data_IF_694477303154
#
_entry.id   IF_694477303154
#
_cell.length_a   1.000
_cell.length_b   1.000
_cell.length_c   1.000
_cell.angle_alpha   90.00
_cell.angle_beta   90.00
_cell.angle_gamma   90.00
#
_symmetry.space_group_name_H-M   'P 1'
#
loop_
_entity.id
_entity.type
_entity.pdbx_description
1 polymer ?
#
# COMPACT_ATOMS: atom_id res chain seq x y z
N UNK A 1 1.01 13.34 -71.69
CA UNK A 1 -0.34 13.39 -70.69
C UNK A 1 0.53 12.42 -69.53
N UNK A 2 1.17 12.94 -68.38
CA UNK A 2 1.35 12.38 -67.37
C UNK A 2 1.06 13.24 -65.76
N UNK A 3 -0.42 12.42 -65.54
CA UNK A 3 -0.82 12.79 -64.28
C UNK A 3 -0.01 12.52 -63.13
N UNK A 4 1.06 13.50 -62.57
CA UNK A 4 1.41 13.50 -60.79
C UNK A 4 -0.06 13.46 -60.14
N UNK A 5 -0.44 12.50 -59.25
CA UNK A 5 -1.09 12.49 -57.69
C UNK A 5 -0.39 12.85 -56.27
N UNK A 6 -0.56 14.17 -55.82
CA UNK A 6 0.33 14.60 -54.96
C UNK A 6 -0.64 13.94 -53.75
N UNK A 7 0.07 12.99 -53.23
CA UNK A 7 -0.74 11.92 -51.69
C UNK A 7 -0.12 13.12 -50.83
N UNK A 8 -1.01 14.12 -50.37
CA UNK A 8 -0.88 14.30 -48.66
C UNK A 8 -1.19 13.88 -47.83
N UNK A 9 -0.08 13.86 -47.35
CA UNK A 9 0.34 12.89 -45.77
C UNK A 9 -0.41 13.99 -45.01
N UNK A 10 -1.44 13.82 -44.40
CA UNK A 10 -2.44 14.62 -43.27
C UNK A 10 -1.15 13.74 -41.66
N UNK A 11 0.30 14.52 -41.25
CA UNK A 11 0.51 14.37 -39.98
C UNK A 11 -0.57 14.36 -39.17
N UNK A 12 -1.20 13.75 -38.63
CA UNK A 12 -2.14 14.10 -36.91
C UNK A 12 -0.60 14.40 -36.23
N UNK A 13 -0.86 15.34 -35.61
CA UNK A 13 -0.20 15.89 -34.62
C UNK A 13 -0.34 15.06 -33.90
N UNK A 14 0.88 14.04 -32.93
CA UNK A 14 0.31 13.49 -32.03
C UNK A 14 0.91 14.88 -30.76
N UNK A 15 0.17 15.35 -30.10
CA UNK A 15 0.42 16.53 -28.68
C UNK A 15 0.84 15.92 -27.85
N UNK A 16 2.45 15.38 -28.00
CA UNK A 16 2.96 14.81 -26.40
C UNK A 16 3.12 15.87 -25.97
N UNK A 17 2.54 15.35 -24.52
CA UNK A 17 2.93 16.39 -23.42
C UNK A 17 4.10 16.84 -23.04
N UNK A 18 4.13 18.14 -22.53
CA UNK A 18 5.79 18.53 -22.14
C UNK A 18 5.82 18.37 -20.79
N UNK A 19 7.16 17.61 -20.58
CA UNK A 19 7.24 17.86 -19.13
C UNK A 19 7.47 19.48 -18.36
N UNK A 20 6.85 19.70 -17.76
CA UNK A 20 6.87 21.41 -17.70
C UNK A 20 7.93 21.73 -16.35
N UNK A 21 8.72 22.93 -16.40
CA UNK A 21 9.40 23.45 -15.47
C UNK A 21 9.81 23.40 -14.13
N UNK A 22 10.08 22.20 -13.46
CA UNK A 22 10.08 22.14 -12.13
C UNK A 22 11.11 22.82 -11.58
N UNK A 23 10.71 23.30 -9.92
CA UNK A 23 11.35 24.26 -9.46
C UNK A 23 13.02 23.53 -8.90
N UNK A 24 14.02 24.16 -8.84
CA UNK A 24 14.96 23.65 -8.65
C UNK A 24 15.22 23.00 -7.14
N UNK A 25 16.03 21.92 -6.83
CA UNK A 25 16.09 21.39 -5.95
C UNK A 25 16.35 21.82 -4.67
N UNK A 26 17.61 23.03 -4.80
CA UNK A 26 17.96 24.38 -3.76
C UNK A 26 16.61 24.52 -2.92
N UNK A 27 15.57 24.66 -3.21
CA UNK A 27 14.36 25.16 -2.90
C UNK A 27 12.90 23.73 -1.70
N UNK A 28 14.08 22.93 -1.68
CA UNK A 28 13.50 21.77 -0.88
C UNK A 28 13.86 21.48 -0.19
N UNK A 29 13.70 21.82 1.09
CA UNK A 29 13.99 21.86 2.56
C UNK A 29 12.71 21.61 3.65
N UNK A 30 12.68 20.73 4.72
CA UNK A 30 11.92 21.15 5.85
C UNK A 30 11.08 22.43 6.13
N UNK A 31 9.87 22.61 6.03
CA UNK A 31 9.03 23.41 6.33
C UNK A 31 8.77 24.57 4.77
N UNK A 32 9.79 24.33 3.86
CA UNK A 32 9.77 24.84 2.70
C UNK A 32 7.86 24.26 2.08
N UNK A 33 7.86 25.88 1.36
CA UNK A 33 6.47 26.11 0.39
C UNK A 33 7.01 26.36 -1.21
N UNK A 34 6.15 25.61 -1.84
CA UNK A 34 6.60 25.65 -3.65
C UNK A 34 5.19 25.76 -4.02
N UNK A 35 5.17 26.61 -4.81
CA UNK A 35 3.92 27.24 -5.75
C UNK A 35 3.97 26.81 -7.07
N UNK A 36 3.26 26.54 -7.89
CA UNK A 36 3.38 26.19 -9.44
C UNK A 36 2.01 26.65 -10.30
N UNK A 37 1.77 27.06 -10.88
CA UNK A 37 2.81 27.38 -12.06
C UNK A 37 3.71 28.62 -11.79
N UNK A 38 2.70 29.79 -10.26
CA UNK A 38 3.77 31.04 -10.06
C UNK A 38 4.11 30.82 -9.05
N UNK A 39 4.41 32.58 -8.24
CA UNK A 39 5.45 32.49 -7.20
C UNK A 39 4.56 31.77 -5.45
N UNK A 40 2.99 31.90 -6.14
CA UNK A 40 2.09 32.47 -4.57
C UNK A 40 0.81 30.95 -4.80
N UNK A 41 0.49 31.06 -3.36
CA UNK A 41 -0.95 30.02 -3.47
C UNK A 41 -1.92 30.64 -4.55
N UNK A 42 -2.05 31.28 -5.51
CA UNK A 42 -2.99 31.98 -5.76
C UNK A 42 -3.17 31.23 -7.23
N UNK A 43 -4.31 31.33 -7.74
CA UNK A 43 -4.68 30.65 -9.35
C UNK A 43 -4.08 31.31 -10.09
N UNK A 44 -3.75 30.75 -10.98
CA UNK A 44 -2.55 31.31 -12.19
C UNK A 44 -3.52 30.93 -13.69
N UNK A 45 -3.71 32.12 -14.29
CA UNK A 45 -4.59 31.17 -15.40
C UNK A 45 -3.18 31.09 -16.41
N UNK A 46 -4.18 29.88 -17.00
CA UNK A 46 -2.82 29.10 -18.34
C UNK A 46 -3.52 29.44 -19.94
N UNK A 47 -2.59 29.63 -20.81
CA UNK A 47 -3.45 29.66 -22.11
C UNK A 47 -4.11 28.54 -22.73
N UNK A 48 -4.61 28.83 -23.85
CA UNK A 48 -5.21 27.69 -24.69
C UNK A 48 -4.16 26.81 -24.95
N UNK A 49 -4.28 25.46 -25.20
CA UNK A 49 -3.60 24.17 -25.98
C UNK A 49 -2.52 24.46 -24.99
N UNK A 50 -2.50 24.56 -23.81
CA UNK A 50 -1.66 23.81 -22.61
C UNK A 50 -1.87 22.54 -22.60
N UNK A 51 -0.80 21.88 -22.32
CA UNK A 51 -0.88 20.51 -22.10
C UNK A 51 0.94 20.13 -21.29
N UNK A 52 1.03 19.83 -19.92
CA UNK A 52 1.68 19.61 -19.49
C UNK A 52 1.69 18.85 -18.24
N UNK A 53 2.85 18.11 -17.57
CA UNK A 53 2.88 17.09 -16.74
C UNK A 53 3.71 17.40 -15.65
N UNK A 54 3.56 17.50 -14.68
CA UNK A 54 4.24 17.67 -13.43
C UNK A 54 4.23 16.61 -12.66
N UNK A 55 5.98 15.55 -12.86
CA UNK A 55 6.05 14.94 -11.98
C UNK A 55 6.89 15.29 -10.85
N UNK A 56 5.70 14.96 -9.51
CA UNK A 56 6.52 15.60 -8.00
C UNK A 56 6.67 14.13 -7.34
N UNK A 57 7.94 14.70 -6.89
CA UNK A 57 8.66 13.37 -6.09
C UNK A 57 8.96 13.96 -5.00
N UNK A 58 9.08 13.03 -4.28
CA UNK A 58 9.08 13.13 -2.54
C UNK A 58 10.62 12.61 -2.16
N UNK A 59 12.02 13.62 -1.63
CA UNK A 59 13.18 13.06 -2.06
C UNK A 59 13.10 11.77 -0.64
N UNK A 60 14.10 11.18 -0.93
CA UNK A 60 14.50 10.57 -0.10
C UNK A 60 15.61 9.62 0.46
N UNK A 61 16.45 9.18 0.73
CA UNK A 61 17.39 7.86 1.13
C UNK A 61 16.87 7.24 2.42
N UNK A 62 18.24 6.04 2.66
CA UNK A 62 17.30 4.98 3.26
C UNK A 62 17.72 5.60 5.13
N UNK A 63 17.97 6.65 5.37
CA UNK A 63 18.01 6.58 6.71
C UNK A 63 16.60 7.90 7.18
N UNK A 64 17.02 8.68 5.86
CA UNK A 64 15.77 10.48 5.81
C UNK A 64 15.17 10.59 4.30
N UNK A 65 13.78 11.12 4.72
CA UNK A 65 13.11 11.83 3.42
C UNK A 65 12.22 12.45 3.85
N UNK A 66 11.82 13.13 3.13
CA UNK A 66 10.43 13.58 3.13
C UNK A 66 9.32 13.75 2.77
N UNK A 67 7.95 13.71 3.20
CA UNK A 67 6.65 13.84 2.87
C UNK A 67 6.44 15.44 2.23
N UNK A 68 5.67 15.23 1.31
CA UNK A 68 4.86 16.17 0.64
C UNK A 68 3.38 16.09 0.93
N UNK A 69 2.66 17.45 1.55
CA UNK A 69 1.77 17.84 1.80
C UNK A 69 1.12 18.92 0.39
N UNK A 70 0.22 18.31 -1.02
CA UNK A 70 0.18 18.55 -1.81
C UNK A 70 -1.27 19.16 -1.58
N UNK A 71 -1.67 20.88 -1.89
CA UNK A 71 -3.08 21.16 -1.73
C UNK A 71 -2.97 21.53 -3.84
N UNK A 72 -3.84 20.93 -4.32
CA UNK A 72 -4.25 21.16 -5.54
C UNK A 72 -5.87 22.04 -5.90
N UNK A 73 -5.18 23.17 -6.02
CA UNK A 73 -6.57 24.51 -6.46
C UNK A 73 -7.05 24.40 -8.27
N UNK A 74 -8.18 23.91 -8.03
CA UNK A 74 -8.97 23.64 -9.17
C UNK A 74 -9.65 24.82 -10.11
N UNK A 75 -9.12 25.90 -10.85
CA UNK A 75 -9.86 27.08 -11.60
C UNK A 75 -10.34 26.74 -13.11
N UNK A 76 -10.38 25.51 -13.69
CA UNK A 76 -11.05 25.03 -14.84
C UNK A 76 -12.05 25.43 -15.60
N UNK A 77 -12.40 25.98 -16.12
CA UNK A 77 -13.60 26.87 -16.77
C UNK A 77 -13.84 25.80 -18.03
N UNK A 78 -12.76 25.92 -18.95
CA UNK A 78 -13.76 25.65 -20.23
C UNK A 78 -13.95 23.85 -20.13
N UNK A 79 -14.84 23.72 -21.16
CA UNK A 79 -15.78 22.50 -21.38
C UNK A 79 -15.04 20.97 -21.41
N UNK A 80 -13.79 21.42 -22.06
CA UNK A 80 -12.57 20.41 -22.56
C UNK A 80 -11.40 20.16 -21.61
N UNK A 81 -11.13 21.65 -20.65
CA UNK A 81 -10.40 21.53 -19.96
C UNK A 81 -10.39 20.84 -18.56
N UNK A 82 -8.77 20.05 -18.28
CA UNK A 82 -9.19 19.57 -17.09
C UNK A 82 -7.44 19.09 -16.44
N UNK A 83 -7.36 19.25 -15.18
CA UNK A 83 -6.28 18.44 -14.24
C UNK A 83 -6.50 16.89 -14.39
N UNK A 84 -5.91 16.16 -14.48
CA UNK A 84 -5.60 14.65 -14.01
C UNK A 84 -4.46 14.60 -13.19
N UNK A 85 -4.93 13.94 -11.92
CA UNK A 85 -3.79 13.64 -10.84
C UNK A 85 -4.04 12.61 -10.75
N UNK A 86 -2.59 11.35 -11.22
CA UNK A 86 -2.39 10.17 -10.74
C UNK A 86 -1.71 10.13 -9.71
N UNK A 87 -2.49 9.55 -8.81
CA UNK A 87 -1.60 9.47 -6.96
C UNK A 87 -0.64 8.27 -7.26
N UNK A 88 0.03 8.69 -5.59
CA UNK A 88 1.20 7.47 -5.64
C UNK A 88 0.45 5.98 -5.95
N UNK A 89 -0.17 5.56 -6.09
CA UNK A 89 -0.42 4.33 -6.05
C UNK A 89 -1.18 3.92 -7.50
N UNK A 90 -0.76 4.64 -8.45
CA UNK A 90 -1.16 5.25 -9.98
C UNK A 90 -3.15 5.14 -9.99
N UNK A 91 -3.78 5.24 -8.98
CA UNK A 91 -5.12 5.43 -9.57
C UNK A 91 -4.95 7.30 -9.97
N UNK A 92 -6.31 6.97 -11.59
CA UNK A 92 -6.54 8.51 -11.78
C UNK A 92 -7.33 9.41 -11.22
N UNK A 93 -7.11 10.32 -10.75
CA UNK A 93 -8.61 11.66 -10.35
C UNK A 93 -8.77 12.92 -11.33
N UNK A 94 -9.76 12.73 -11.99
CA UNK A 94 -10.06 13.76 -13.23
C UNK A 94 -10.89 14.90 -12.31
N UNK A 95 -10.01 16.36 -12.66
CA UNK A 95 -10.74 17.40 -12.36
C UNK A 95 -11.35 18.11 -13.52
N UNK A 96 -12.63 18.50 -13.69
CA UNK A 96 -12.74 19.36 -14.85
C UNK A 96 -13.70 20.90 -13.57
N UNK A 97 -14.56 21.55 -14.83
CA UNK A 97 -15.08 22.87 -14.57
C UNK A 97 -15.89 22.44 -13.64
N UNK A 98 -16.76 21.18 -13.68
CA UNK A 98 -17.46 20.68 -12.10
C UNK A 98 -16.74 20.44 -11.13
N UNK A 99 -15.97 19.81 -11.09
CA UNK A 99 -15.07 19.21 -9.92
C UNK A 99 -14.64 20.53 -8.49
N UNK A 100 -14.69 19.43 -7.46
CA UNK A 100 -14.29 20.70 -6.20
C UNK A 100 -13.27 21.31 -7.04
N UNK A 101 -13.26 22.58 -5.59
CA UNK A 101 -12.43 23.56 -5.82
C UNK A 101 -10.74 23.59 -5.56
N UNK A 102 -11.01 22.65 -4.31
CA UNK A 102 -9.54 22.41 -3.63
C UNK A 102 -9.61 20.38 -3.14
N UNK A 103 -8.47 20.36 -3.22
CA UNK A 103 -8.57 18.69 -2.68
C UNK A 103 -6.75 18.45 -2.20
N UNK A 104 -6.55 17.33 -1.64
CA UNK A 104 -5.14 17.02 -0.79
C UNK A 104 -4.70 16.16 -1.04
N UNK A 105 -3.31 16.02 -1.60
CA UNK A 105 -2.72 15.01 -1.30
C UNK A 105 -1.51 14.66 -0.26
N UNK A 106 -1.41 13.38 -0.04
CA UNK A 106 -0.04 12.96 1.05
C UNK A 106 0.80 12.21 0.13
N UNK A 107 2.00 12.55 -0.21
CA UNK A 107 3.10 12.02 -1.00
C UNK A 107 4.07 11.65 -0.11
N UNK A 108 4.32 10.25 0.08
CA UNK A 108 5.17 9.50 1.26
C UNK A 108 6.60 9.60 0.21
N UNK A 109 7.76 9.79 1.44
CA UNK A 109 8.92 9.59 0.96
C UNK A 109 9.50 8.77 -0.19
N UNK A 110 10.25 9.40 -1.01
CA UNK A 110 10.52 8.60 -2.44
C UNK A 110 9.45 8.02 -3.12
N UNK A 111 7.98 8.44 -3.31
CA UNK A 111 7.24 8.29 -3.87
C UNK A 111 7.10 9.33 -4.96
N UNK A 112 6.29 9.49 -6.05
CA UNK A 112 5.72 10.03 -6.71
C UNK A 112 4.29 10.43 -7.47
N UNK A 113 3.93 11.44 -6.96
CA UNK A 113 2.44 11.83 -8.12
C UNK A 113 2.78 12.51 -9.30
N UNK A 114 2.01 12.34 -10.21
CA UNK A 114 1.54 13.53 -11.76
C UNK A 114 0.56 13.72 -11.41
N UNK A 115 0.83 15.06 -11.82
CA UNK A 115 -0.56 16.42 -11.93
C UNK A 115 -0.40 16.46 -13.54
N UNK A 116 -0.98 16.39 -14.64
CA UNK A 116 -1.31 16.31 -15.89
C UNK A 116 -2.26 17.17 -16.42
N UNK A 117 -1.70 18.82 -16.76
CA UNK A 117 -3.41 20.13 -17.06
C UNK A 117 -3.19 20.22 -18.22
N UNK A 118 -4.19 20.13 -18.90
CA UNK A 118 -4.50 20.34 -20.23
C UNK A 118 -5.82 21.32 -20.45
N UNK A 119 -5.57 21.86 -21.24
CA UNK A 119 -6.52 23.25 -21.88
C UNK A 119 -6.93 22.55 -23.10
N UNK A 120 -7.71 22.95 -23.92
CA UNK A 120 -8.18 22.89 -25.81
C UNK A 120 -7.90 24.29 -26.56
N UNK A 121 -8.27 24.22 -27.68
CA UNK A 121 -7.66 25.14 -28.26
C UNK A 121 -8.40 26.69 -28.00
N UNK A 122 -9.86 27.01 -27.41
CA UNK A 122 -10.89 27.89 -26.83
C UNK A 122 -10.00 28.60 -25.47
N UNK A 123 -9.65 29.60 -25.70
CA UNK A 123 -9.23 30.49 -24.11
C UNK A 123 -10.18 30.63 -23.56
N UNK A 124 -10.58 29.77 -22.24
CA UNK A 124 -11.83 30.09 -21.51
C UNK A 124 -11.47 30.27 -20.20
N UNK A 125 -10.24 31.14 -20.01
CA UNK A 125 -9.16 31.59 -19.09
C UNK A 125 -9.19 30.57 -17.96
N UNK A 126 -8.85 29.67 -17.86
CA UNK A 126 -9.13 28.65 -16.95
C UNK A 126 -7.61 28.96 -16.27
N UNK A 127 -7.96 28.59 -14.88
CA UNK A 127 -6.84 28.76 -13.67
C UNK A 127 -6.27 27.20 -12.92
N UNK A 128 -5.28 27.41 -12.63
CA UNK A 128 -4.90 26.44 -11.41
C UNK A 128 -3.51 27.19 -10.21
N UNK A 129 -3.73 25.94 -9.46
CA UNK A 129 -2.46 26.30 -8.55
C UNK A 129 -2.35 25.13 -8.17
N UNK A 130 -0.74 24.70 -7.50
CA UNK A 130 -0.27 23.49 -7.06
C UNK A 130 0.76 23.93 -5.33
N UNK A 131 0.23 23.91 -4.66
CA UNK A 131 0.98 24.21 -3.73
C UNK A 131 1.46 22.78 -2.74
N UNK A 132 3.57 22.90 -2.75
CA UNK A 132 3.84 21.52 -1.81
C UNK A 132 4.36 22.35 -0.61
N UNK A 133 4.12 21.29 0.12
CA UNK A 133 4.77 21.64 1.53
C UNK A 133 5.47 20.40 2.26
N UNK A 134 6.92 20.57 2.05
CA UNK A 134 7.70 19.87 2.62
C UNK A 134 7.94 19.24 3.99
N UNK A 135 8.03 18.24 4.14
CA UNK A 135 8.35 17.99 5.97
C UNK A 135 8.99 16.94 6.04
N UNK A 136 10.42 17.10 6.45
CA UNK A 136 11.24 16.13 6.82
C UNK A 136 10.30 14.50 8.00
N UNK A 137 11.11 13.30 7.39
CA UNK A 137 10.34 12.24 8.10
C UNK A 137 12.25 11.33 8.05
N UNK A 138 12.07 10.90 9.68
CA UNK A 138 13.18 9.64 9.61
C UNK A 138 12.54 8.30 8.73
N UNK A 139 13.69 7.82 8.17
CA UNK A 139 12.91 6.39 7.80
C UNK A 139 13.59 5.30 9.03
N UNK A 140 12.21 4.16 9.52
CA UNK A 140 12.60 3.07 10.14
C UNK A 140 13.70 2.14 9.61
N UNK A 141 13.91 1.12 10.66
CA UNK A 141 14.89 0.55 10.43
C UNK A 141 14.88 -0.58 9.49
N UNK A 142 15.39 -1.15 8.50
CA UNK A 142 15.54 -2.39 7.71
C UNK A 142 15.49 -3.41 8.64
N UNK A 143 15.11 -4.70 8.22
CA UNK A 143 14.80 -5.85 9.48
C UNK A 143 14.84 -7.24 8.46
N UNK A 144 16.30 -7.38 8.55
CA UNK A 144 16.10 -9.01 7.23
C UNK A 144 14.55 -9.96 8.37
N UNK A 145 14.49 -11.19 7.40
CA UNK A 145 13.46 -11.66 7.40
C UNK A 145 14.09 -12.79 8.41
N UNK A 146 12.79 -13.40 9.57
CA UNK A 146 13.48 -14.24 9.95
C UNK A 146 13.99 -15.83 8.85
N UNK A 147 13.99 -16.88 9.36
CA UNK A 147 14.41 -17.94 8.34
C UNK A 147 12.54 -18.89 8.59
N UNK A 148 12.49 -19.82 7.45
CA UNK A 148 11.38 -20.00 7.58
C UNK A 148 10.53 -21.19 8.49
N UNK A 149 11.08 -21.03 9.31
CA UNK A 149 10.80 -21.85 11.20
C UNK A 149 10.15 -21.00 12.07
N UNK A 150 10.09 -19.43 11.78
CA UNK A 150 10.07 -18.45 12.64
C UNK A 150 8.69 -17.88 11.61
N UNK A 151 7.87 -17.03 12.36
CA UNK A 151 7.29 -15.67 12.10
C UNK A 151 7.85 -14.54 12.27
N UNK A 152 7.32 -14.22 10.93
CA UNK A 152 7.71 -12.86 10.83
C UNK A 152 6.32 -11.93 10.72
N UNK A 153 6.42 -11.38 11.54
CA UNK A 153 5.41 -9.95 11.95
C UNK A 153 5.59 -8.73 12.87
N UNK A 154 5.20 -7.81 12.84
CA UNK A 154 5.34 -6.34 13.63
C UNK A 154 3.79 -5.59 13.67
N UNK A 155 3.87 -5.26 14.97
CA UNK A 155 2.60 -4.35 14.76
C UNK A 155 3.61 -3.06 15.15
N UNK A 156 3.40 -2.33 13.46
CA UNK A 156 4.48 -0.79 13.20
C UNK A 156 4.04 0.05 14.03
N UNK A 157 3.10 0.52 15.05
CA UNK A 157 3.03 1.57 16.46
C UNK A 157 3.92 1.22 17.26
N UNK A 158 4.84 -0.19 17.26
CA UNK A 158 5.96 0.13 18.13
C UNK A 158 7.04 0.76 17.82
N UNK A 159 7.38 0.95 16.78
CA UNK A 159 8.22 1.63 16.30
C UNK A 159 7.83 3.25 15.98
N UNK A 160 6.94 3.88 16.79
CA UNK A 160 6.21 4.82 17.06
C UNK A 160 7.15 5.91 17.81
N UNK A 161 7.81 7.41 17.45
CA UNK A 161 8.72 7.73 18.09
C UNK A 161 7.90 8.93 18.79
N UNK A 162 6.67 8.97 18.21
CA UNK A 162 6.14 10.28 18.70
C UNK A 162 6.75 11.83 18.47
N UNK A 163 7.49 11.70 17.52
CA UNK A 163 8.04 12.84 16.47
C UNK A 163 7.88 12.86 15.35
N UNK A 164 7.93 11.64 14.21
CA UNK A 164 7.63 11.75 13.01
C UNK A 164 6.34 11.27 12.48
N UNK A 165 5.82 12.27 11.35
CA UNK A 165 4.54 11.98 10.78
C UNK A 165 4.56 10.81 10.27
N UNK A 166 5.38 10.10 9.60
CA UNK A 166 5.49 8.68 8.59
C UNK A 166 6.36 7.76 10.28
N UNK A 167 5.77 6.57 10.75
CA UNK A 167 6.30 5.39 11.09
C UNK A 167 6.74 4.14 10.00
N UNK A 168 7.82 3.95 9.98
CA UNK A 168 7.88 3.06 8.62
C UNK A 168 9.08 2.15 9.08
N UNK A 169 8.89 1.13 8.19
CA UNK A 169 10.03 -0.56 8.79
C UNK A 169 9.80 -1.01 6.87
N UNK A 170 11.23 -1.21 7.08
CA UNK A 170 11.49 -1.78 5.53
C UNK A 170 11.90 -3.60 5.87
N UNK A 171 11.26 -4.61 5.49
CA UNK A 171 11.54 -6.08 5.68
C UNK A 171 12.31 -6.41 3.98
N UNK A 172 12.99 -7.22 4.49
CA UNK A 172 14.08 -7.67 3.48
C UNK A 172 14.59 -9.52 3.53
N UNK A 173 14.60 -10.11 2.29
CA UNK A 173 14.35 -11.05 2.20
C UNK A 173 15.22 -11.52 0.72
N UNK A 174 15.28 -12.87 0.71
CA UNK A 174 16.54 -13.25 -0.58
C UNK A 174 15.24 -13.32 -2.00
N UNK A 175 14.16 -13.70 -1.59
CA UNK A 175 12.93 -13.46 -2.68
C UNK A 175 11.71 -12.89 -2.37
N UNK A 176 10.90 -12.57 -2.96
CA UNK A 176 9.37 -11.89 -3.08
C UNK A 176 9.13 -12.45 -1.53
N UNK A 177 8.22 -10.96 -0.91
CA UNK A 177 7.74 -10.83 0.59
C UNK A 177 6.12 -11.14 -0.07
N UNK A 178 5.65 -12.29 0.74
CA UNK A 178 4.14 -11.76 0.50
C UNK A 178 3.68 -11.26 2.48
N UNK A 179 3.00 -10.81 2.37
CA UNK A 179 2.24 -10.26 3.59
C UNK A 179 0.90 -9.85 3.67
N UNK A 180 0.33 -10.39 4.31
CA UNK A 180 -0.95 -9.61 4.90
C UNK A 180 -1.26 -9.36 6.29
N UNK A 181 -2.17 -8.58 6.30
CA UNK A 181 -2.60 -7.15 7.50
C UNK A 181 -3.77 -8.08 8.56
N UNK A 182 -3.14 -8.61 9.27
CA UNK A 182 -4.09 -9.40 10.24
C UNK A 182 -6.01 -8.96 10.60
N UNK A 183 -6.33 -9.31 10.36
CA UNK A 183 -8.10 -9.26 10.74
C UNK A 183 -7.94 -9.00 12.25
N UNK A 184 -8.60 -8.31 13.20
CA UNK A 184 -8.59 -7.57 14.60
C UNK A 184 -10.21 -7.82 14.99
N UNK A 185 -10.55 -7.60 16.22
CA UNK A 185 -11.77 -7.57 16.76
C UNK A 185 -12.75 -5.91 16.30
N UNK A 186 -11.67 -5.20 15.42
CA UNK A 186 -12.02 -3.92 15.04
C UNK A 186 -12.58 -4.02 13.55
N UNK A 187 -12.25 -5.40 13.21
CA UNK A 187 -12.41 -5.75 11.56
C UNK A 187 -10.69 -5.24 10.96
N UNK A 188 -10.73 -5.16 9.69
CA UNK A 188 -9.68 -4.77 8.85
C UNK A 188 -9.13 -3.64 9.61
N UNK A 189 -7.84 -3.12 9.12
CA UNK A 189 -6.88 -1.90 9.61
C UNK A 189 -7.40 -1.02 8.70
N UNK A 190 -8.35 -0.21 8.53
CA UNK A 190 -8.61 1.26 7.57
C UNK A 190 -7.93 1.99 7.75
N UNK A 191 -6.91 2.15 6.91
CA UNK A 191 -5.90 3.72 7.38
C UNK A 191 -5.88 4.45 5.96
N UNK A 192 -6.50 5.78 6.21
CA UNK A 192 -5.81 6.89 5.14
C UNK A 192 -4.13 7.42 5.64
N UNK A 193 -3.61 7.45 4.66
CA UNK A 193 -2.06 7.61 4.61
C UNK A 193 -1.44 6.46 5.40
N UNK A 194 -1.83 5.53 4.89
CA UNK A 194 -0.81 3.89 5.20
C UNK A 194 -0.10 3.96 3.89
N UNK A 195 1.25 3.20 3.81
CA UNK A 195 1.11 3.03 2.33
C UNK A 195 2.18 1.39 2.28
N UNK A 196 2.34 0.25 1.79
CA UNK A 196 3.24 -0.59 1.17
C UNK A 196 3.96 -0.58 -0.34
N UNK A 197 5.03 -0.31 0.47
CA UNK A 197 6.02 0.15 -1.03
C UNK A 197 6.49 -1.44 -1.43
N UNK A 198 6.29 -1.49 -2.07
CA UNK A 198 7.17 -2.90 -2.83
C UNK A 198 8.91 -2.48 -3.10
N UNK A 199 9.71 -2.59 -2.69
CA UNK A 199 11.19 -1.98 -2.34
C UNK A 199 11.34 -1.63 -1.20
N UNK A 200 12.62 -0.70 -1.17
CA UNK A 200 12.51 0.20 -0.41
C UNK A 200 12.69 1.55 -0.44
N UNK A 201 12.01 2.00 0.48
CA UNK A 201 11.86 4.14 0.23
C UNK A 201 12.53 4.83 -0.85
N UNK A 202 14.07 4.39 -0.89
CA UNK A 202 14.65 5.12 -2.33
C UNK A 202 14.82 4.04 -3.39
N UNK A 203 14.46 2.67 -3.39
CA UNK A 203 14.48 2.67 -4.55
C UNK A 203 13.25 1.50 -4.80
N UNK A 204 11.83 2.14 -5.15
CA UNK A 204 10.38 1.77 -5.34
C UNK A 204 10.06 1.12 -6.57
N UNK A 205 9.83 -0.43 -6.74
CA UNK A 205 9.03 -0.69 -8.04
C UNK A 205 7.63 -0.52 -7.87
N UNK A 206 6.77 -0.14 -6.75
CA UNK A 206 5.01 -0.03 -6.96
C UNK A 206 5.13 0.61 -5.66
N UNK A 207 4.28 1.16 -5.44
CA UNK A 207 3.38 1.91 -3.94
C UNK A 207 1.90 1.57 -3.97
N UNK A 208 1.89 0.90 -3.01
CA UNK A 208 0.11 0.68 -2.44
C UNK A 208 -0.45 1.44 -1.43
N UNK A 209 -1.93 2.07 -1.49
CA UNK A 209 -2.58 2.89 -0.24
C UNK A 209 -3.06 1.61 0.54
N UNK A 210 -3.22 1.15 1.39
CA UNK A 210 -3.58 0.37 2.35
C UNK A 210 -5.39 0.12 2.20
N UNK A 211 -6.38 1.10 2.11
CA UNK A 211 -7.41 1.30 1.22
C UNK A 211 -7.83 0.40 0.20
N UNK A 212 -6.84 0.24 -0.77
CA UNK A 212 -6.72 -0.19 -2.36
C UNK A 212 -6.40 -1.62 -2.04
N UNK A 213 -5.74 -2.31 -1.25
CA UNK A 213 -5.41 -3.84 -1.21
C UNK A 213 -6.93 -4.48 -0.83
N UNK A 214 -7.37 -4.75 -1.85
CA UNK A 214 -8.82 -5.42 -2.08
C UNK A 214 -8.98 -6.90 -0.79
N UNK A 215 -7.47 -7.40 -0.80
CA UNK A 215 -7.86 -8.78 -0.44
C UNK A 215 -7.37 -8.47 1.49
N UNK A 216 -6.39 -7.64 1.18
CA UNK A 216 -5.70 -7.55 2.88
C UNK A 216 -4.11 -8.16 2.46
N UNK A 217 -3.61 -8.29 1.44
CA UNK A 217 -2.85 -9.20 0.87
C UNK A 217 -1.86 -8.21 -0.06
N UNK A 218 -0.64 -8.86 0.01
CA UNK A 218 0.27 -8.34 -1.43
C UNK A 218 1.92 -9.65 -1.38
N UNK A 219 1.82 -9.44 -2.65
CA UNK A 219 2.84 -9.98 -2.94
C UNK A 219 3.67 -9.18 -3.82
N UNK A 220 5.30 -8.76 -3.48
CA UNK A 220 6.11 -8.09 -3.91
C UNK A 220 6.52 -8.57 -4.92
N UNK A 221 6.90 -7.82 -5.82
CA UNK A 221 8.02 -8.26 -7.22
C UNK A 221 8.94 -8.13 -6.87
N UNK A 222 9.49 -7.64 -6.06
CA UNK A 222 10.82 -6.73 -5.33
C UNK A 222 11.41 -8.27 -4.24
N UNK A 223 12.75 -7.92 -3.57
CA UNK A 223 12.97 -8.56 -2.58
C UNK A 223 12.88 -8.04 -0.85
N UNK A 224 12.17 -6.81 -1.46
CA UNK A 224 11.96 -6.00 0.13
C UNK A 224 10.56 -5.16 0.01
N UNK A 225 9.85 -5.28 1.19
CA UNK A 225 8.72 -4.47 1.41
C UNK A 225 8.69 -3.28 2.47
N UNK A 226 8.42 -1.85 2.09
CA UNK A 226 8.65 -1.60 2.73
C UNK A 226 7.23 -1.00 3.18
N UNK A 227 6.61 -0.81 4.82
CA UNK A 227 5.64 0.10 5.25
C UNK A 227 5.18 1.31 6.14
N UNK A 228 4.46 1.88 5.84
CA UNK A 228 4.65 3.42 6.11
C UNK A 228 3.34 3.47 6.47
N UNK A 229 3.08 4.04 8.36
CA UNK A 229 1.51 4.62 8.27
C UNK A 229 2.34 5.64 9.35
N UNK A 230 0.75 6.87 9.10
CA UNK A 230 1.25 7.76 9.64
C UNK A 230 -0.10 7.85 11.02
N UNK A 231 -0.78 6.54 11.13
CA UNK A 231 -1.97 7.04 12.42
C UNK A 231 -1.23 6.24 13.56
N UNK A 232 -1.51 6.54 14.42
CA UNK A 232 -1.30 6.17 16.16
C UNK A 232 -2.38 5.00 15.71
N UNK A 233 -1.81 4.02 16.86
CA UNK A 233 -2.83 2.60 16.74
C UNK A 233 -2.22 1.48 15.70
N UNK A 234 -2.96 0.61 16.47
CA UNK A 234 -2.35 -0.88 15.72
C UNK A 234 -2.24 -1.34 14.66
N UNK A 235 -1.35 -1.41 13.71
CA UNK A 235 -1.09 -1.72 12.08
C UNK A 235 -0.34 -2.97 12.58
N UNK A 236 -0.36 -4.33 12.56
CA UNK A 236 -0.41 -5.69 12.52
C UNK A 236 0.17 -5.87 10.99
N UNK A 237 1.24 -6.77 10.78
CA UNK A 237 1.32 -7.20 9.59
C UNK A 237 1.89 -8.39 9.96
N UNK A 238 1.84 -9.74 8.89
CA UNK A 238 2.59 -11.03 9.24
C UNK A 238 3.24 -10.82 7.68
N UNK A 239 4.19 -11.27 8.07
CA UNK A 239 5.29 -11.54 6.60
C UNK A 239 5.53 -12.95 6.32
N UNK A 240 5.20 -13.48 5.33
CA UNK A 240 6.43 -14.75 4.97
C UNK A 240 7.01 -14.89 3.68
N UNK A 241 8.13 -15.76 3.45
CA UNK A 241 8.67 -15.89 2.41
C UNK A 241 7.82 -16.17 0.78
N UNK A 242 7.89 -15.53 -0.26
CA UNK A 242 6.69 -16.38 -1.63
C UNK A 242 6.88 -17.76 -1.39
N UNK A 243 8.18 -18.56 -1.78
CA UNK A 243 8.44 -19.94 -1.26
C UNK A 243 7.58 -20.69 -0.08
N UNK A 244 7.09 -19.86 0.99
CA UNK A 244 6.39 -20.50 1.64
C UNK A 244 5.05 -20.41 1.59
N UNK A 245 4.84 -19.43 1.26
CA UNK A 245 3.19 -18.61 1.00
C UNK A 245 2.55 -19.48 -0.26
N UNK A 246 3.61 -19.61 -1.93
CA UNK A 246 2.95 -20.69 -2.22
C UNK A 246 2.90 -21.76 -2.28
N UNK A 247 2.89 -22.93 -1.08
CA UNK A 247 2.91 -24.20 -0.99
C UNK A 247 1.26 -23.93 -0.38
N UNK A 248 0.80 -22.98 -0.06
CA UNK A 248 -1.03 -22.66 0.08
C UNK A 248 -1.82 -22.06 -1.41
N UNK A 249 -2.87 -22.43 -1.34
CA UNK A 249 -3.64 -21.88 -1.92
C UNK A 249 -4.43 -20.69 -1.54
N UNK A 250 -4.04 -19.99 -0.43
CA UNK A 250 -4.84 -19.12 0.28
C UNK A 250 -3.86 -18.92 1.78
N UNK A 251 -3.51 -17.87 2.21
CA UNK A 251 -2.99 -17.44 3.44
C UNK A 251 -3.49 -16.05 4.12
N UNK A 252 -4.16 -16.12 5.07
CA UNK A 252 -4.88 -15.07 5.39
C UNK A 252 -3.69 -15.38 6.83
N UNK A 253 -3.96 -13.86 7.85
CA UNK A 253 -3.84 -13.52 9.32
C UNK A 253 -4.48 -13.14 10.44
N UNK A 254 -4.75 -13.74 11.63
CA UNK A 254 -5.24 -12.68 12.33
C UNK A 254 -4.41 -12.26 13.93
N UNK A 255 -4.93 -11.37 14.24
CA UNK A 255 -4.56 -10.96 15.52
C UNK A 255 -5.40 -10.66 16.51
N UNK A 256 -4.61 -11.21 17.67
CA UNK A 256 -5.54 -12.01 19.26
C UNK A 256 -5.36 -10.75 19.94
N UNK A 257 -6.39 -10.40 20.84
CA UNK A 257 -7.90 -11.06 20.42
C UNK A 257 -8.67 -11.05 19.67
N UNK A 258 -8.82 -12.03 19.11
CA UNK A 258 -10.33 -12.14 17.82
C UNK A 258 -11.52 -13.05 18.17
N UNK A 259 -12.30 -12.73 18.76
CA UNK A 259 -13.64 -13.17 19.01
C UNK A 259 -14.30 -13.61 17.45
N UNK A 260 -14.22 -12.88 16.55
CA UNK A 260 -14.81 -13.36 15.58
C UNK A 260 -14.68 -15.05 15.09
N UNK A 261 -15.46 -15.48 14.32
CA UNK A 261 -15.49 -16.94 14.19
C UNK A 261 -14.52 -16.71 12.71
N UNK A 262 -13.55 -17.40 12.50
CA UNK A 262 -12.64 -17.56 11.18
C UNK A 262 -13.29 -18.41 10.62
N UNK A 263 -13.20 -18.31 9.03
CA UNK A 263 -13.88 -19.74 7.98
C UNK A 263 -12.85 -19.84 7.18
N UNK A 264 -12.43 -21.30 7.43
CA UNK A 264 -11.52 -21.08 5.88
C UNK A 264 -12.60 -22.19 4.92
N UNK A 265 -13.00 -21.47 4.00
CA UNK A 265 -13.83 -22.17 3.39
C UNK A 265 -13.21 -22.98 1.68
N UNK A 266 -12.68 -23.64 2.00
CA UNK A 266 -11.90 -24.29 0.62
C UNK A 266 -11.98 -25.55 0.18
N UNK A 267 -13.16 -26.14 -0.51
CA UNK A 267 -13.24 -27.65 -0.44
C UNK A 267 -12.26 -28.01 -1.55
N UNK A 268 -11.59 -28.76 -1.44
CA UNK A 268 -10.89 -29.14 -2.58
C UNK A 268 -9.11 -28.77 -2.53
N UNK A 269 -8.74 -27.65 -1.64
CA UNK A 269 -7.67 -26.59 -1.28
C UNK A 269 -6.85 -26.55 -0.05
N UNK A 270 -5.69 -26.56 0.23
CA UNK A 270 -4.74 -26.43 1.25
C UNK A 270 -4.76 -24.78 1.26
N UNK A 271 -5.43 -24.41 2.88
CA UNK A 271 -5.19 -22.87 3.36
C UNK A 271 -4.48 -22.91 4.40
N UNK A 272 -4.69 -21.88 5.08
CA UNK A 272 -3.55 -21.78 6.44
C UNK A 272 -4.30 -20.26 6.91
N UNK A 273 -4.12 -19.88 7.93
CA UNK A 273 -4.67 -18.80 8.94
C UNK A 273 -3.30 -18.66 9.98
N UNK A 274 -2.58 -17.21 10.01
CA UNK A 274 -1.33 -17.31 11.15
C UNK A 274 -1.99 -16.44 11.90
N UNK A 275 -2.12 -17.23 13.08
CA UNK A 275 -2.61 -16.27 14.24
C UNK A 275 -1.60 -15.82 15.31
N UNK A 276 -1.72 -14.77 15.63
CA UNK A 276 -0.43 -13.68 15.89
C UNK A 276 -1.02 -13.08 17.52
N UNK A 277 -0.33 -13.33 18.63
CA UNK A 277 -0.66 -12.44 19.69
C UNK A 277 0.44 -11.40 19.73
N UNK A 278 0.05 -10.06 19.43
CA UNK A 278 1.00 -8.91 19.28
C UNK A 278 1.37 -8.66 20.80
N UNK A 279 0.41 -9.23 22.04
CA UNK A 279 0.33 -8.60 23.37
C UNK A 279 1.68 -9.17 24.14
N UNK A 280 1.82 -10.78 23.30
CA UNK A 280 2.44 -11.69 24.13
C UNK A 280 2.15 -13.12 23.72
N UNK A 281 2.72 -14.08 24.67
CA UNK A 281 2.38 -15.41 24.75
C UNK A 281 1.29 -15.82 25.42
N UNK A 282 0.50 -16.21 24.93
CA UNK A 282 -0.66 -17.41 25.00
C UNK A 282 -1.71 -17.09 24.26
N UNK A 283 -1.93 -17.95 23.30
CA UNK A 283 -3.20 -17.94 22.15
C UNK A 283 -4.09 -19.28 22.50
N UNK A 284 -5.55 -18.73 23.30
CA UNK A 284 -6.54 -19.59 23.52
C UNK A 284 -8.06 -19.84 22.14
N UNK A 285 -7.51 -20.94 21.82
CA UNK A 285 -8.66 -21.38 20.40
C UNK A 285 -10.06 -22.12 21.59
N UNK A 286 -11.13 -20.91 21.65
CA UNK A 286 -11.73 -21.45 22.12
C UNK A 286 -13.07 -21.92 21.62
N UNK A 287 -13.52 -21.54 20.37
CA UNK A 287 -14.56 -22.27 19.16
C UNK A 287 -13.98 -22.79 18.38
N UNK A 288 -14.11 -24.53 18.03
CA UNK A 288 -13.58 -24.84 16.75
C UNK A 288 -14.95 -25.47 16.33
N UNK A 289 -15.09 -25.58 14.83
CA UNK A 289 -16.28 -26.76 14.28
C UNK A 289 -15.23 -27.06 12.97
N UNK A 290 -14.87 -28.08 12.72
CA UNK A 290 -14.43 -28.53 11.52
C UNK A 290 -15.84 -29.57 11.03
N UNK A 291 -15.38 -29.31 9.43
CA UNK A 291 -16.63 -30.26 8.69
C UNK A 291 -15.75 -30.58 7.73
N UNK A 292 -15.83 -32.07 6.47
CA UNK A 292 -15.42 -32.60 5.73
C UNK A 292 -15.36 -33.98 5.61
N UNK A 293 -15.21 -34.41 4.77
CA UNK A 293 -15.45 -36.21 4.76
C UNK A 293 -13.82 -36.61 4.56
N UNK A 294 -13.02 -35.66 4.31
CA UNK A 294 -11.62 -35.82 4.12
C UNK A 294 -10.86 -35.16 4.77
N UNK A 295 -11.49 -34.36 5.38
CA UNK A 295 -10.36 -33.32 6.57
C UNK A 295 -8.85 -33.74 7.08
N UNK A 296 -8.28 -32.67 6.89
CA UNK A 296 -7.21 -32.58 7.76
C UNK A 296 -6.86 -31.28 8.25
N UNK A 297 -6.73 -31.06 9.50
CA UNK A 297 -7.22 -29.55 10.32
C UNK A 297 -6.24 -29.84 11.50
N UNK A 298 -5.18 -29.14 11.10
CA UNK A 298 -4.12 -29.21 12.41
C UNK A 298 -3.46 -27.59 12.72
N UNK A 299 -3.03 -27.65 13.71
CA UNK A 299 -2.00 -26.21 14.02
C UNK A 299 -0.47 -26.76 14.29
N UNK A 300 0.42 -25.61 13.31
CA UNK A 300 1.81 -25.54 13.30
C UNK A 300 2.22 -24.46 14.31
N UNK A 301 3.40 -24.91 14.71
CA UNK A 301 4.47 -23.86 15.68
C UNK A 301 4.82 -22.81 14.46
N UNK A 302 4.87 -22.99 13.68
CA UNK A 302 5.60 -21.82 12.99
C UNK A 302 4.77 -21.60 11.55
N UNK A 303 5.44 -20.55 10.26
CA UNK A 303 5.03 -20.64 9.16
C UNK A 303 4.21 -21.75 8.31
N UNK A 304 3.22 -21.09 8.09
CA UNK A 304 2.24 -22.42 7.17
C UNK A 304 3.19 -23.12 6.10
N UNK A 305 4.52 -24.03 6.29
CA UNK A 305 5.40 -24.56 5.53
C UNK A 305 5.66 -26.01 5.86
N UNK A 306 6.73 -26.78 5.09
CA UNK A 306 6.82 -28.43 5.57
C UNK A 306 7.69 -28.31 6.37
N UNK A 307 8.87 -27.20 7.09
CA UNK A 307 9.33 -26.56 8.17
C UNK A 307 8.87 -27.05 9.42
N UNK A 308 7.59 -26.60 9.73
CA UNK A 308 6.99 -26.10 10.54
C UNK A 308 6.66 -27.58 11.32
N UNK A 309 6.28 -27.45 12.51
CA UNK A 309 5.73 -28.70 13.31
C UNK A 309 4.49 -28.60 13.75
N UNK A 310 4.00 -29.76 13.36
CA UNK A 310 2.28 -30.12 13.83
C UNK A 310 2.47 -30.12 15.16
N UNK A 311 1.43 -29.67 15.93
CA UNK A 311 1.30 -29.08 17.67
C UNK A 311 0.21 -29.90 17.67
N UNK A 312 -0.76 -29.90 17.12
CA UNK A 312 -2.23 -30.34 17.55
C UNK A 312 -2.88 -30.89 16.26
N UNK A 313 -3.65 -31.94 16.19
CA UNK A 313 -4.65 -32.21 15.65
C UNK A 313 -6.05 -32.14 15.76
N UNK A 314 -6.66 -31.12 14.94
CA UNK A 314 -8.16 -30.52 15.09
C UNK A 314 -9.09 -31.09 15.61
N UNK A 315 -9.00 -32.16 14.27
CA UNK A 315 -9.67 -32.91 14.34
C UNK A 315 -10.36 -34.20 15.41
N UNK A 316 -9.79 -34.42 16.30
CA UNK A 316 -9.88 -34.47 18.05
C UNK A 316 -9.50 -33.75 19.08
N UNK A 317 -9.32 -32.47 18.90
CA UNK A 317 -8.84 -31.49 19.88
C UNK A 317 -10.39 -31.11 20.88
N UNK A 318 -10.07 -30.94 22.06
CA UNK A 318 -10.95 -30.40 22.78
C UNK A 318 -10.70 -28.83 23.00
N UNK A 319 -11.95 -28.31 22.82
CA UNK A 319 -11.73 -26.76 23.28
C UNK A 319 -12.47 -26.50 24.81
N UNK A 320 -12.15 -25.74 25.56
CA UNK A 320 -10.82 -24.51 24.82
C UNK A 320 -9.28 -24.90 24.62
N UNK A 321 -8.70 -24.81 24.09
CA UNK A 321 -7.16 -25.36 24.01
C UNK A 321 -6.52 -24.05 24.18
N UNK A 322 -5.53 -24.05 24.95
CA UNK A 322 -4.16 -23.21 25.18
C UNK A 322 -3.17 -23.21 24.73
N UNK A 323 -1.90 -22.13 23.80
CA UNK A 323 -1.02 -22.36 23.62
C UNK A 323 -0.09 -21.63 24.03
N UNK A 324 0.88 -22.15 24.62
CA UNK A 324 1.98 -21.07 25.00
C UNK A 324 2.73 -20.43 23.89
N UNK A 325 1.98 -19.78 23.18
CA UNK A 325 3.43 -19.88 21.52
C UNK A 325 2.70 -18.25 21.55
N UNK A 326 3.80 -17.11 20.84
CA UNK A 326 3.34 -15.92 20.21
C UNK A 326 2.20 -16.16 19.17
N UNK A 327 3.16 -17.00 18.15
CA UNK A 327 1.97 -17.44 16.90
C UNK A 327 2.29 -18.43 16.45
N UNK A 328 1.22 -19.04 15.98
CA UNK A 328 0.41 -20.33 15.40
C UNK A 328 0.09 -20.38 13.80
N UNK A 329 -0.15 -21.48 13.37
CA UNK A 329 -0.55 -21.37 12.07
C UNK A 329 -1.55 -22.68 12.21
N UNK A 330 -3.12 -22.44 11.61
CA UNK A 330 -4.34 -22.98 11.52
C UNK A 330 -4.42 -23.62 9.84
N UNK A 331 -3.91 -24.76 9.92
CA UNK A 331 -4.01 -25.04 8.49
C UNK A 331 -5.07 -25.97 8.76
N UNK A 332 -5.97 -26.06 7.34
CA UNK A 332 -6.86 -26.77 6.65
C UNK A 332 -6.78 -27.90 5.13
N UNK A 333 -6.86 -28.43 5.71
CA UNK A 333 -6.67 -29.42 4.05
C UNK A 333 -8.36 -30.13 3.52
N UNK A 334 -8.47 -29.38 2.46
CA UNK A 334 -10.26 -30.14 2.03
C UNK A 334 -11.08 -30.33 2.93
N UNK A 335 -10.92 -28.69 4.12
CA UNK A 335 -12.37 -29.06 4.88
C UNK A 335 -12.18 -27.51 5.17
N UNK A 336 -13.85 -27.03 5.98
CA UNK A 336 -14.16 -26.26 6.85
C UNK A 336 -13.67 -25.93 7.86
N UNK A 337 -12.63 -25.33 8.42
CA UNK A 337 -13.00 -25.13 10.02
C UNK A 337 -13.00 -23.30 10.20
N UNK A 338 -14.09 -23.86 11.45
CA UNK A 338 -14.76 -22.75 11.78
C UNK A 338 -13.78 -22.72 13.26
N UNK A 339 -12.94 -21.45 13.69
CA UNK A 339 -12.33 -21.28 14.91
C UNK A 339 -12.64 -19.70 15.55
N UNK A 340 -12.09 -19.83 16.74
CA UNK A 340 -12.07 -17.94 17.33
C UNK A 340 -10.91 -18.22 18.39
N UNK A 341 -10.37 -17.41 18.50
CA UNK A 341 -9.08 -17.05 19.37
C UNK A 341 -9.14 -16.05 20.07
N UNK A 342 -9.07 -16.33 21.71
CA UNK A 342 -8.69 -14.95 22.78
C UNK A 342 -7.16 -14.63 23.14
#
# INVERSE_FOLDING_TARGET
MLRNILVALCLAGTTVALDCQMFPSSQIYDGSEVYIPGPTADLQTIPANFNCVYKIQAPANSTDGMYINLTLKNGMKGLNDYIQVTNVDGYPTMYTNRSYQMDQYVIPPGSVISVKVVTKSVYMASQFSIILNYHANKIGPSIPMKASTQFNFLDLNTLRDGKNFFTSVTFTNFEPIYITFPESNAGRTFCWNCYVIDGTIDNQTAVYTLENIENGEITTQSNAVTVLTSVDGFMGMVLDTWGDAAQNNYISSLAVPNSLTFKTTHPMHTGAIEVVNFNGTGITMNQLSVQGTACKAYVLSGPPNNQSQVILDLSTAQVPHTFDLQALSVVSEECEISFSVV
#
